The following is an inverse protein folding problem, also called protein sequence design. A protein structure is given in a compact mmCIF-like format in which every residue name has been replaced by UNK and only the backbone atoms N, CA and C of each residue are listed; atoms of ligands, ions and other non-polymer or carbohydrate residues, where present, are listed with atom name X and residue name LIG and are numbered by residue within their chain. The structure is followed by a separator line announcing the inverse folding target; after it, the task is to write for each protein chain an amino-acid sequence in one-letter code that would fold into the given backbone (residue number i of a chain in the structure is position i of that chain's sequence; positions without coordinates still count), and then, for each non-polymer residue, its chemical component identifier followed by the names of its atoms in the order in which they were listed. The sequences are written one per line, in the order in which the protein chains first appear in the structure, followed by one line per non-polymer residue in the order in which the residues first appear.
data_IF_650811322186
#
_entry.id   IF_650811322186
#
_cell.length_a   1.000
_cell.length_b   1.000
_cell.length_c   1.000
_cell.angle_alpha   90.00
_cell.angle_beta   90.00
_cell.angle_gamma   90.00
#
_symmetry.space_group_name_H-M   'P 1'
#
loop_
_entity.id
_entity.type
_entity.pdbx_description
1 polymer ?
#
# COMPACT_ATOMS: atom_id res chain seq x y z
N UNK A 1 2.73 -15.08 23.12
CA UNK A 1 3.09 -13.60 21.92
C UNK A 1 2.93 -12.28 22.94
N UNK A 2 4.56 -11.86 22.90
CA UNK A 2 4.80 -10.63 23.43
C UNK A 2 3.53 -9.49 22.98
N UNK A 3 3.72 -8.23 23.62
CA UNK A 3 2.82 -7.19 23.61
C UNK A 3 4.13 -6.75 22.44
N UNK A 4 5.13 -6.95 22.54
CA UNK A 4 6.09 -6.38 21.13
C UNK A 4 6.11 -7.03 20.09
N UNK A 5 4.96 -8.56 19.86
CA UNK A 5 5.38 -9.37 18.92
C UNK A 5 3.69 -9.26 17.90
N UNK A 6 3.20 -9.17 18.62
CA UNK A 6 1.88 -8.28 18.25
C UNK A 6 2.35 -6.55 17.89
N UNK A 7 2.67 -5.75 18.54
CA UNK A 7 2.57 -4.48 17.37
C UNK A 7 3.36 -4.65 16.67
N UNK A 8 4.36 -5.31 16.50
CA UNK A 8 5.27 -6.03 14.99
C UNK A 8 3.86 -6.39 14.17
N UNK A 9 3.13 -7.10 14.09
CA UNK A 9 2.30 -7.84 13.31
C UNK A 9 1.25 -6.62 13.27
N UNK A 10 0.80 -5.50 13.91
CA UNK A 10 -0.12 -4.76 13.62
C UNK A 10 0.20 -3.53 13.17
N UNK A 11 1.76 -3.54 12.54
CA UNK A 11 2.82 -2.75 12.00
C UNK A 11 2.97 -3.41 11.12
N UNK A 12 3.20 -4.05 10.56
CA UNK A 12 3.45 -5.01 9.08
C UNK A 12 2.05 -5.30 8.61
N UNK A 13 0.75 -5.72 8.72
CA UNK A 13 -0.54 -5.67 8.54
C UNK A 13 -0.82 -4.10 7.94
N UNK A 14 -0.50 -3.00 8.62
CA UNK A 14 -1.23 -1.81 7.72
C UNK A 14 -0.27 -1.60 7.05
N UNK A 15 1.35 -1.98 7.16
CA UNK A 15 2.07 -2.04 6.13
C UNK A 15 1.86 -2.39 4.89
N UNK A 16 1.55 -3.67 4.77
CA UNK A 16 0.57 -4.71 3.44
C UNK A 16 -0.53 -4.17 3.11
N UNK A 17 -1.43 -3.43 3.76
CA UNK A 17 -2.71 -2.95 3.77
C UNK A 17 -2.23 -1.63 2.43
N UNK A 18 -1.63 -0.71 2.98
CA UNK A 18 -0.98 0.66 2.23
C UNK A 18 -0.13 0.21 0.84
N UNK A 19 0.50 -0.63 0.95
CA UNK A 19 1.29 -1.10 -0.32
C UNK A 19 0.12 -1.60 -1.28
N UNK A 20 -1.26 -2.72 -0.75
CA UNK A 20 -1.97 -3.49 -1.84
C UNK A 20 -2.99 -2.01 -2.29
N UNK A 21 -3.64 -1.41 -1.32
CA UNK A 21 -4.09 -0.35 -1.70
C UNK A 21 -3.57 1.02 -3.03
N UNK A 22 -2.56 1.01 -2.63
CA UNK A 22 -1.39 2.09 -3.64
C UNK A 22 -1.17 1.08 -4.84
N UNK A 23 -0.89 -0.57 -4.96
CA UNK A 23 -0.93 -1.04 -5.85
C UNK A 23 -2.28 -0.69 -6.98
N UNK A 24 -3.35 -1.15 -6.18
CA UNK A 24 -5.02 -1.65 -7.09
C UNK A 24 -5.12 -0.30 -7.21
N UNK A 25 -4.61 1.18 -6.71
CA UNK A 25 -4.63 2.71 -7.44
C UNK A 25 -3.71 3.08 -9.08
N UNK A 26 -2.27 2.71 -8.52
CA UNK A 26 -2.03 3.07 -10.12
C UNK A 26 -1.85 2.07 -11.34
N UNK A 27 -2.45 0.85 -10.80
CA UNK A 27 -2.85 -0.06 -11.71
C UNK A 27 -4.18 0.30 -12.64
N UNK A 28 -5.13 0.56 -11.57
CA UNK A 28 -6.15 1.80 -11.78
C UNK A 28 -6.14 2.10 -13.19
N UNK A 29 -5.32 3.39 -12.79
CA UNK A 29 -4.71 4.67 -13.66
C UNK A 29 -3.98 4.13 -14.50
N UNK A 30 -2.90 3.23 -14.54
CA UNK A 30 -2.31 2.77 -15.52
C UNK A 30 -3.12 2.12 -16.97
N UNK A 31 -4.11 1.31 -16.41
CA UNK A 31 -5.33 0.76 -17.25
C UNK A 31 -6.13 1.77 -18.29
N UNK A 32 -6.31 2.79 -17.37
CA UNK A 32 -6.98 3.93 -18.09
C UNK A 32 -6.21 4.80 -18.64
N UNK A 33 -5.14 4.93 -18.58
CA UNK A 33 -4.35 5.57 -19.78
C UNK A 33 -3.68 5.06 -20.29
N UNK A 34 -4.04 3.81 -21.43
CA UNK A 34 -3.19 2.72 -21.94
C UNK A 34 -2.44 2.09 -21.83
N UNK A 35 -1.73 2.18 -20.77
CA UNK A 35 -0.65 1.66 -20.28
C UNK A 35 -0.30 -0.27 -20.13
N UNK A 36 -0.22 -1.06 -20.40
CA UNK A 36 -0.24 -2.68 -20.28
C UNK A 36 0.84 -2.78 -18.68
N UNK A 37 -0.25 -2.88 -17.78
CA UNK A 37 0.14 -3.30 -16.84
C UNK A 37 0.82 -4.48 -16.25
N UNK A 38 0.53 -5.85 -17.05
CA UNK A 38 0.98 -7.08 -17.09
C UNK A 38 2.50 -6.85 -17.79
N UNK A 39 2.96 -6.49 -18.52
CA UNK A 39 4.33 -6.29 -19.04
C UNK A 39 5.34 -5.67 -18.52
N UNK A 40 4.86 -3.94 -17.64
CA UNK A 40 5.68 -3.40 -17.05
C UNK A 40 5.87 -3.64 -14.88
N UNK A 41 6.60 -4.32 -15.09
CA UNK A 41 6.59 -3.83 -13.57
C UNK A 41 7.71 -2.30 -12.92
N UNK A 42 6.28 -1.75 -13.45
CA UNK A 42 6.18 -0.57 -12.49
C UNK A 42 6.65 0.04 -11.66
N UNK A 43 6.71 -1.37 -10.71
CA UNK A 43 6.65 -1.62 -9.18
C UNK A 43 7.61 -0.98 -8.48
N UNK A 44 9.06 -1.12 -9.28
CA UNK A 44 10.23 -1.70 -9.13
C UNK A 44 10.60 0.37 -8.38
N UNK A 45 9.94 0.37 -7.23
CA UNK A 45 10.43 1.96 -6.42
C UNK A 45 12.13 1.04 -5.54
N UNK A 46 13.03 1.75 -6.24
CA UNK A 46 14.14 1.67 -5.58
C UNK A 46 13.94 1.34 -3.56
N UNK A 47 14.35 0.17 -3.39
CA UNK A 47 14.25 -0.31 -1.66
C UNK A 47 12.68 -0.92 -1.68
N UNK A 48 11.43 -0.86 -2.25
CA UNK A 48 10.16 -1.25 -2.40
C UNK A 48 9.40 -0.71 -0.56
N UNK A 49 9.88 0.33 -0.42
CA UNK A 49 9.46 1.33 0.71
C UNK A 49 8.40 2.15 0.17
N UNK A 50 7.56 2.12 0.49
CA UNK A 50 6.48 3.24 0.32
C UNK A 50 6.37 4.53 0.62
N UNK A 51 6.56 5.69 0.13
CA UNK A 51 6.70 6.98 0.69
C UNK A 51 5.88 7.79 1.89
N UNK A 52 6.62 8.14 2.72
CA UNK A 52 6.25 8.71 4.35
C UNK A 52 5.19 9.03 4.12
N UNK A 53 4.33 10.11 3.31
CA UNK A 53 2.85 10.47 2.92
C UNK A 53 1.88 9.59 2.77
N UNK A 54 2.41 8.72 2.41
CA UNK A 54 1.04 7.53 2.30
C UNK A 54 0.69 6.73 3.78
N UNK A 55 1.18 6.77 4.72
CA UNK A 55 0.75 6.30 5.85
C UNK A 55 -0.45 7.21 5.97
N UNK A 56 -0.24 8.61 5.76
CA UNK A 56 -1.59 9.87 5.89
C UNK A 56 -2.64 9.68 4.79
N UNK A 57 -2.39 9.47 3.55
CA UNK A 57 -2.81 9.26 2.47
C UNK A 57 -3.72 7.85 1.80
N UNK A 58 -3.17 6.81 2.28
CA UNK A 58 -3.41 5.37 2.05
C UNK A 58 -3.87 4.76 3.33
N UNK A 59 -3.81 5.30 4.60
CA UNK A 59 -4.44 4.30 5.71
C UNK A 59 -5.93 4.30 5.82
N UNK A 60 -6.21 3.79 6.98
CA UNK A 60 -8.14 3.33 6.39
C UNK A 60 -8.51 4.81 7.52
N UNK A 61 -8.96 5.51 6.53
CA UNK A 61 -9.85 6.08 6.66
C UNK A 61 -11.28 6.10 7.90
N UNK A 62 -10.84 7.12 8.56
CA UNK A 62 -10.90 7.12 10.47
C UNK A 62 -13.18 6.96 9.72
N UNK A 63 -13.33 7.00 9.11
CA UNK A 63 -14.83 7.22 8.25
C UNK A 63 -15.50 5.63 8.27
N UNK A 64 -14.46 4.91 8.05
CA UNK A 64 -14.68 3.36 7.72
C UNK A 64 -14.96 2.55 9.04
N UNK A 65 -15.30 2.96 10.27
CA UNK A 65 -15.38 2.45 11.62
C UNK A 65 -16.83 2.83 12.15
N UNK A 66 -17.58 2.88 10.81
CA UNK A 66 -19.15 2.32 11.71
C UNK A 66 -19.55 1.24 11.59
#
# INVERSE_FOLDING_TARGET
MSTQEQARALMMRHHHAAKNRQQSMLNRTANEVGFDVDNVNYWDLIQGKPHSGFRTSYGRSRASLS
#
